data_IF_183045586582
#
_entry.id   IF_183045586582
#
_cell.length_a   1.000
_cell.length_b   1.000
_cell.length_c   1.000
_cell.angle_alpha   90.00
_cell.angle_beta   90.00
_cell.angle_gamma   90.00
#
_symmetry.space_group_name_H-M   'P 1'
#
loop_
_entity.id
_entity.type
_entity.pdbx_description
1 polymer ?
#
# COMPACT_ATOMS: atom_id res chain seq x y z
N UNK A 1 -28.92 55.90 -29.67
CA UNK A 1 -27.84 55.81 -29.24
C UNK A 1 -27.55 57.52 -28.36
N UNK A 2 -26.64 57.85 -27.24
CA UNK A 2 -26.40 56.87 -26.20
C UNK A 2 -26.40 57.20 -24.20
N UNK A 3 -26.19 56.72 -23.43
CA UNK A 3 -25.27 56.44 -22.53
C UNK A 3 -25.71 57.14 -21.60
N UNK A 4 -25.58 56.74 -19.76
CA UNK A 4 -25.98 56.68 -18.27
C UNK A 4 -24.56 57.32 -17.58
N UNK A 5 -24.98 58.26 -16.75
CA UNK A 5 -24.77 58.45 -15.41
C UNK A 5 -23.11 58.42 -15.08
N UNK A 6 -22.86 58.93 -14.11
CA UNK A 6 -22.00 58.83 -12.60
C UNK A 6 -21.91 60.02 -11.83
N UNK A 7 -21.94 59.70 -10.42
CA UNK A 7 -22.33 59.97 -9.03
C UNK A 7 -21.09 61.82 -9.49
N UNK A 8 -20.98 62.27 -7.87
CA UNK A 8 -20.72 61.89 -6.47
C UNK A 8 -21.36 63.06 -5.39
N UNK A 9 -21.05 62.84 -4.17
CA UNK A 9 -20.95 63.25 -2.73
C UNK A 9 -21.60 62.93 -1.57
N UNK A 10 -21.24 62.52 -1.04
CA UNK A 10 -20.03 62.86 0.07
C UNK A 10 -20.58 63.60 1.78
N UNK A 11 -21.05 63.19 2.36
CA UNK A 11 -20.14 63.50 3.74
C UNK A 11 -21.07 62.81 5.00
N UNK A 12 -20.39 62.28 5.89
CA UNK A 12 -20.33 62.53 7.43
C UNK A 12 -19.60 62.04 8.21
N UNK A 13 -19.34 62.97 9.13
CA UNK A 13 -17.70 62.69 9.71
C UNK A 13 -18.16 62.60 11.53
N UNK A 14 -18.13 61.63 11.51
CA UNK A 14 -18.24 61.64 13.48
C UNK A 14 -16.70 60.59 13.79
N UNK A 15 -16.04 61.22 14.59
CA UNK A 15 -14.83 60.92 15.15
C UNK A 15 -14.87 59.69 16.70
N UNK A 16 -14.16 59.35 16.67
CA UNK A 16 -13.30 58.80 18.45
C UNK A 16 -13.46 57.38 18.74
N UNK A 17 -12.78 56.50 18.33
CA UNK A 17 -12.13 55.30 19.34
C UNK A 17 -11.00 56.12 19.98
N UNK A 18 -10.58 55.66 21.44
CA UNK A 18 -10.58 54.12 21.78
C UNK A 18 -10.32 53.75 22.56
N UNK A 19 -10.75 52.36 23.88
CA UNK A 19 -10.30 51.74 24.64
C UNK A 19 -9.64 52.26 26.09
N UNK A 20 -10.30 51.19 27.29
CA UNK A 20 -9.85 49.57 27.12
C UNK A 20 -10.70 49.29 28.39
N UNK A 21 -11.46 48.44 28.37
CA UNK A 21 -11.35 47.13 29.86
C UNK A 21 -11.41 45.79 28.94
N UNK A 22 -9.95 45.09 28.93
CA UNK A 22 -10.04 43.65 28.35
C UNK A 22 -11.14 42.57 29.17
N UNK A 23 -12.23 42.02 28.76
CA UNK A 23 -11.78 40.63 29.17
C UNK A 23 -11.72 39.49 28.16
N UNK A 24 -10.58 39.76 27.28
CA UNK A 24 -10.39 38.04 26.35
C UNK A 24 -11.23 36.95 27.19
N UNK A 25 -12.69 36.92 27.31
CA UNK A 25 -12.96 35.27 27.10
C UNK A 25 -12.76 34.73 25.98
N UNK A 26 -11.48 34.44 26.50
CA UNK A 26 -11.20 32.88 25.92
C UNK A 26 -11.99 32.18 25.39
N UNK A 27 -13.26 32.19 24.94
CA UNK A 27 -14.24 30.68 24.80
C UNK A 27 -13.11 29.62 24.34
N UNK A 28 -12.80 28.59 25.63
CA UNK A 28 -12.11 27.60 24.91
C UNK A 28 -13.26 26.48 24.62
N UNK A 29 -13.13 26.32 23.34
CA UNK A 29 -14.17 25.44 22.42
C UNK A 29 -14.04 23.93 23.43
N UNK A 30 -14.93 22.73 23.93
CA UNK A 30 -14.66 21.88 24.19
C UNK A 30 -13.81 21.28 23.02
N UNK A 31 -12.74 20.41 23.34
CA UNK A 31 -12.46 19.46 22.48
C UNK A 31 -13.55 18.29 22.47
N UNK A 32 -13.53 17.60 21.72
CA UNK A 32 -14.46 16.67 21.82
C UNK A 32 -13.43 15.54 22.59
N UNK A 33 -14.33 15.00 23.50
CA UNK A 33 -13.51 14.36 24.41
C UNK A 33 -13.36 12.62 24.10
N UNK A 34 -13.64 12.31 22.98
CA UNK A 34 -12.42 11.26 22.38
C UNK A 34 -11.96 11.73 20.99
N UNK A 35 -11.48 12.52 21.11
CA UNK A 35 -9.66 12.54 19.84
C UNK A 35 -8.97 11.49 20.32
N UNK A 36 -8.34 11.39 18.33
CA UNK A 36 -7.30 10.15 18.71
C UNK A 36 -5.87 10.34 19.73
N UNK A 37 -5.65 11.74 19.93
CA UNK A 37 -4.88 12.50 20.57
C UNK A 37 -4.79 12.14 22.33
N UNK A 38 -6.36 11.92 22.45
CA UNK A 38 -6.99 11.76 23.64
C UNK A 38 -5.97 10.19 24.14
N UNK A 39 -6.52 9.10 23.68
CA UNK A 39 -6.27 7.66 23.29
C UNK A 39 -5.03 7.53 23.20
N UNK A 40 -4.24 8.48 22.70
CA UNK A 40 -2.66 7.92 22.09
C UNK A 40 -1.96 8.16 23.86
N UNK A 41 -2.08 9.21 24.67
CA UNK A 41 -1.58 9.70 26.08
C UNK A 41 -2.03 8.41 26.74
N UNK A 42 -3.16 7.81 27.19
CA UNK A 42 -3.68 6.62 28.04
C UNK A 42 -2.02 6.20 28.26
N UNK A 43 -1.67 5.70 29.22
CA UNK A 43 -0.46 4.98 29.48
C UNK A 43 -0.65 3.02 29.74
N UNK A 44 -1.59 3.12 30.47
CA UNK A 44 -1.83 1.76 30.53
C UNK A 44 -2.78 1.14 28.90
N UNK A 45 -1.72 -0.04 28.96
CA UNK A 45 -2.15 -0.59 27.75
C UNK A 45 -3.05 -0.93 27.02
N UNK A 46 -3.47 -1.58 28.29
CA UNK A 46 -5.20 -2.53 28.24
C UNK A 46 -6.01 -1.30 28.00
N UNK A 47 -6.24 -0.02 28.94
CA UNK A 47 -6.70 1.02 28.79
C UNK A 47 -7.09 1.79 27.50
N UNK A 48 -5.73 1.80 27.16
CA UNK A 48 -5.42 2.31 25.66
C UNK A 48 -5.88 1.50 24.67
N UNK A 49 -5.81 0.75 24.68
CA UNK A 49 -6.87 -0.21 23.46
C UNK A 49 -8.24 -0.43 23.62
N UNK A 50 -8.83 -0.11 24.76
CA UNK A 50 -10.37 0.08 25.52
C UNK A 50 -10.92 1.66 24.58
N UNK A 51 -10.23 2.41 24.66
CA UNK A 51 -10.28 3.79 24.49
C UNK A 51 -10.29 3.98 22.65
N UNK A 52 -9.38 2.96 21.78
CA UNK A 52 -9.24 3.00 20.82
C UNK A 52 -10.56 2.30 20.40
N UNK A 53 -11.15 1.74 21.00
CA UNK A 53 -12.00 0.26 20.45
C UNK A 53 -13.19 1.28 20.85
N UNK A 54 -13.85 2.22 21.63
CA UNK A 54 -15.06 2.76 21.82
C UNK A 54 -15.05 3.50 20.62
N UNK A 55 -13.76 4.41 20.47
CA UNK A 55 -13.67 5.79 19.19
C UNK A 55 -14.13 4.88 17.68
N UNK A 56 -13.38 3.90 18.01
CA UNK A 56 -13.78 3.19 16.68
C UNK A 56 -15.56 3.08 16.47
N UNK A 57 -15.97 2.51 17.48
CA UNK A 57 -17.85 2.37 17.54
C UNK A 57 -18.61 3.70 16.78
N UNK A 58 -17.64 4.37 17.84
CA UNK A 58 -18.72 5.66 18.02
C UNK A 58 -18.07 6.41 16.42
N UNK A 59 -17.45 6.33 15.82
CA UNK A 59 -17.08 6.67 14.21
C UNK A 59 -18.31 5.96 13.39
N UNK A 60 -18.27 4.63 13.85
CA UNK A 60 -19.12 3.56 12.94
C UNK A 60 -20.71 3.93 13.29
N UNK A 61 -21.11 4.92 14.48
CA UNK A 61 -22.30 5.14 14.52
C UNK A 61 -22.65 6.66 13.90
N UNK A 62 -21.44 7.26 13.53
CA UNK A 62 -21.78 9.09 13.21
C UNK A 62 -21.97 8.77 11.70
N UNK A 63 -21.47 7.74 11.21
CA UNK A 63 -21.49 7.36 9.87
C UNK A 63 -22.88 6.97 9.89
N UNK A 64 -23.91 6.99 9.08
CA UNK A 64 -24.93 7.12 8.62
C UNK A 64 -24.71 6.48 7.53
N UNK A 65 -24.52 4.88 7.49
CA UNK A 65 -24.37 3.89 6.38
C UNK A 65 -25.11 3.86 5.38
N UNK A 66 -25.85 4.28 4.15
CA UNK A 66 -26.39 4.17 3.40
C UNK A 66 -26.54 2.79 2.97
N UNK A 67 -27.95 1.79 3.56
CA UNK A 67 -28.24 0.79 3.45
C UNK A 67 -28.14 0.30 2.24
N UNK A 68 -26.86 -0.75 2.74
CA UNK A 68 -25.76 -1.24 1.60
C UNK A 68 -24.58 -1.93 1.72
N UNK A 69 -23.79 -1.45 3.11
CA UNK A 69 -22.44 -2.34 3.62
C UNK A 69 -23.12 -3.70 4.51
N UNK A 70 -23.44 -4.26 3.48
CA UNK A 70 -23.08 -5.90 3.49
C UNK A 70 -21.50 -6.22 4.05
N UNK A 71 -21.46 -7.49 4.12
CA UNK A 71 -20.05 -8.15 4.56
C UNK A 71 -19.18 -7.64 3.06
N UNK A 72 -19.49 -6.68 2.05
CA UNK A 72 -18.74 -6.40 0.97
C UNK A 72 -17.67 -6.24 1.31
N UNK A 73 -17.03 -5.69 2.69
CA UNK A 73 -15.29 -5.65 2.39
C UNK A 73 -14.68 -6.29 1.89
N UNK A 74 -14.92 -7.92 2.48
CA UNK A 74 -13.66 -8.54 1.08
C UNK A 74 -14.26 -9.03 0.05
N UNK A 75 -15.78 -9.15 -0.01
CA UNK A 75 -16.14 -9.43 -1.63
C UNK A 75 -15.52 -7.91 -2.20
N UNK A 76 -15.52 -6.56 -1.77
CA UNK A 76 -15.28 -5.58 -2.50
C UNK A 76 -13.82 -5.29 -3.03
N UNK A 77 -13.02 -5.88 -2.14
CA UNK A 77 -11.63 -6.67 -2.45
C UNK A 77 -10.89 -7.13 -3.61
N UNK A 78 -11.83 -7.99 -3.37
CA UNK A 78 -12.01 -9.05 -4.33
C UNK A 78 -12.03 -9.08 -5.60
N UNK A 79 -13.40 -8.79 -5.62
CA UNK A 79 -14.18 -7.90 -7.00
C UNK A 79 -13.40 -6.68 -7.46
N UNK A 80 -12.67 -5.63 -6.58
CA UNK A 80 -11.78 -4.83 -7.14
C UNK A 80 -10.92 -5.83 -8.46
N UNK A 81 -10.36 -6.45 -7.56
CA UNK A 81 -8.34 -7.14 -7.67
C UNK A 81 -9.20 -7.66 -9.16
N UNK A 82 -10.64 -8.62 -9.41
CA UNK A 82 -11.03 -8.87 -10.50
C UNK A 82 -11.26 -7.98 -11.93
N UNK A 83 -12.49 -6.88 -11.04
CA UNK A 83 -11.79 -5.88 -12.44
C UNK A 83 -10.81 -5.03 -13.03
N UNK A 84 -9.64 -4.69 -12.01
CA UNK A 84 -8.63 -4.51 -12.24
C UNK A 84 -7.60 -5.42 -13.36
N UNK A 85 -7.52 -6.77 -12.66
CA UNK A 85 -7.35 -8.05 -13.52
C UNK A 85 -7.71 -7.65 -14.93
N UNK A 86 -8.85 -7.99 -14.93
CA UNK A 86 -9.84 -7.69 -16.56
C UNK A 86 -9.59 -6.75 -17.22
N UNK A 87 -9.60 -5.20 -17.03
CA UNK A 87 -8.93 -4.45 -17.30
C UNK A 87 -7.66 -4.59 -18.08
N UNK A 88 -6.94 -5.17 -17.50
CA UNK A 88 -5.45 -4.86 -18.00
C UNK A 88 -5.27 -6.06 -18.37
N UNK A 89 -5.98 -6.84 -18.28
CA UNK A 89 -5.41 -8.63 -19.00
C UNK A 89 -4.45 -8.40 -20.47
N UNK A 90 -5.32 -7.84 -21.49
CA UNK A 90 -5.05 -7.45 -22.92
C UNK A 90 -3.84 -6.30 -22.91
N UNK A 91 -3.33 -5.65 -22.23
CA UNK A 91 -2.25 -5.05 -21.79
C UNK A 91 -0.68 -6.00 -21.90
N UNK A 92 -0.23 -5.56 -23.14
CA UNK A 92 1.26 -6.34 -23.41
C UNK A 92 2.05 -5.94 -22.19
N UNK A 93 2.36 -4.66 -21.65
CA UNK A 93 3.28 -4.16 -20.69
C UNK A 93 2.79 -3.95 -18.97
N UNK A 94 1.74 -4.64 -18.74
CA UNK A 94 1.31 -5.20 -17.64
C UNK A 94 1.31 -6.32 -17.20
N UNK A 95 2.08 -7.01 -16.33
CA UNK A 95 2.62 -7.75 -15.52
C UNK A 95 0.91 -8.38 -14.37
N UNK A 96 0.21 -9.40 -15.04
CA UNK A 96 -0.77 -9.99 -14.04
C UNK A 96 -0.57 -11.08 -13.40
N UNK A 97 -0.03 -10.76 -11.83
CA UNK A 97 0.31 -11.38 -10.68
C UNK A 97 -0.91 -12.67 -10.35
N UNK A 98 -0.47 -13.90 -10.36
CA UNK A 98 -1.26 -15.74 -9.85
C UNK A 98 -1.36 -15.82 -8.82
N UNK A 99 -0.20 -15.96 -7.87
CA UNK A 99 0.46 -16.14 -6.81
C UNK A 99 1.20 -14.66 -6.19
N UNK A 100 1.05 -15.11 -4.65
CA UNK A 100 2.38 -14.42 -4.27
C UNK A 100 3.51 -14.31 -4.65
N UNK A 101 4.29 -13.17 -5.31
CA UNK A 101 5.40 -12.88 -5.51
C UNK A 101 7.03 -12.54 -4.67
N UNK A 102 7.63 -12.92 -4.21
CA UNK A 102 8.45 -12.85 -3.53
C UNK A 102 10.05 -12.63 -3.75
N UNK A 103 10.95 -11.59 -3.43
CA UNK A 103 12.12 -11.55 -3.45
C UNK A 103 12.58 -11.04 -2.30
N UNK A 104 14.06 -12.30 -1.43
CA UNK A 104 14.70 -12.07 -0.10
C UNK A 104 16.00 -12.48 -0.69
N UNK A 105 16.42 -11.17 -0.99
CA UNK A 105 17.62 -11.09 -1.44
C UNK A 105 18.41 -11.60 -0.33
N UNK A 106 18.27 -11.97 1.21
CA UNK A 106 19.12 -12.25 2.12
C UNK A 106 18.12 -13.12 2.77
N UNK A 107 18.45 -14.42 2.89
CA UNK A 107 17.99 -15.45 3.10
C UNK A 107 18.98 -16.81 4.30
N UNK A 108 18.85 -17.23 5.43
CA UNK A 108 19.98 -17.75 5.86
C UNK A 108 18.76 -19.31 5.93
N UNK A 109 19.60 -20.15 5.26
CA UNK A 109 19.99 -21.65 5.74
C UNK A 109 20.48 -22.50 6.62
N UNK A 110 19.95 -22.60 7.69
CA UNK A 110 21.01 -23.77 8.77
C UNK A 110 21.01 -25.01 8.58
N UNK A 111 20.50 -25.72 8.05
CA UNK A 111 21.00 -26.88 6.87
C UNK A 111 20.58 -27.18 5.31
N UNK A 112 21.65 -26.38 4.92
CA UNK A 112 21.85 -26.92 3.57
C UNK A 112 22.10 -27.97 2.77
N UNK A 113 21.23 -28.39 1.79
CA UNK A 113 21.77 -30.04 1.59
C UNK A 113 23.06 -30.53 0.36
N UNK A 114 24.38 -30.23 1.21
CA UNK A 114 25.82 -30.14 0.66
C UNK A 114 25.78 -31.64 -0.47
N UNK A 115 25.06 -32.73 0.27
CA UNK A 115 25.35 -33.76 -0.76
C UNK A 115 24.74 -33.45 -2.52
N UNK A 116 23.94 -33.08 -2.48
CA UNK A 116 23.19 -32.89 -3.78
C UNK A 116 23.79 -31.76 -4.44
N UNK A 117 24.05 -30.49 -3.42
CA UNK A 117 25.13 -29.37 -4.39
C UNK A 117 26.34 -29.84 -4.64
N UNK A 118 27.16 -30.58 -3.83
CA UNK A 118 28.41 -31.31 -4.51
C UNK A 118 28.27 -31.67 -5.36
N UNK A 119 27.05 -32.91 -6.28
CA UNK A 119 27.07 -33.14 -6.92
C UNK A 119 27.24 -32.28 -8.89
N UNK A 120 26.95 -31.33 -8.08
CA UNK A 120 26.69 -30.14 -9.33
C UNK A 120 27.71 -29.02 -9.23
N UNK A 121 28.22 -29.01 -8.59
CA UNK A 121 29.10 -28.37 -7.79
C UNK A 121 30.51 -29.01 -7.47
N UNK A 122 31.29 -29.55 -7.51
CA UNK A 122 32.31 -30.31 -6.28
C UNK A 122 33.26 -29.05 -5.88
N UNK A 123 33.51 -28.48 -6.61
CA UNK A 123 34.80 -27.41 -6.45
C UNK A 123 34.48 -26.30 -5.20
N UNK A 124 32.68 -25.86 -5.77
CA UNK A 124 32.44 -24.67 -4.52
C UNK A 124 31.32 -25.45 -3.40
N UNK A 125 32.46 -24.89 -2.39
CA UNK A 125 31.43 -24.96 -1.03
C UNK A 125 29.60 -24.18 -0.84
N UNK A 126 28.66 -24.49 -0.47
CA UNK A 126 27.44 -24.36 -0.02
C UNK A 126 27.67 -23.23 1.20
N UNK A 127 27.14 -22.18 0.83
CA UNK A 127 27.28 -21.09 1.73
C UNK A 127 25.37 -21.18 2.67
N UNK A 128 25.43 -20.63 3.98
CA UNK A 128 24.32 -20.42 4.26
C UNK A 128 23.42 -19.42 4.45
N UNK A 129 23.92 -18.22 3.13
CA UNK A 129 23.33 -17.07 3.13
C UNK A 129 22.56 -17.24 1.57
N UNK A 130 21.58 -17.11 1.08
CA UNK A 130 20.77 -17.47 -0.15
C UNK A 130 20.00 -16.40 -0.06
N UNK A 131 19.43 -16.16 -1.72
CA UNK A 131 18.48 -15.72 -2.16
C UNK A 131 18.02 -16.09 -2.76
N UNK A 132 16.32 -16.05 -2.71
CA UNK A 132 15.35 -16.75 -2.39
C UNK A 132 14.33 -15.74 -3.44
N UNK A 133 13.65 -16.33 -4.76
CA UNK A 133 12.45 -15.66 -5.67
C UNK A 133 11.58 -16.48 -5.60
N UNK A 134 10.60 -16.27 -6.06
CA UNK A 134 9.34 -16.99 -6.63
C UNK A 134 8.37 -15.79 -7.37
N UNK A 135 8.36 -16.10 -8.13
CA UNK A 135 7.90 -15.02 -9.47
C UNK A 135 6.75 -16.25 -10.09
N UNK A 136 5.48 -15.68 -10.07
CA UNK A 136 4.26 -16.44 -10.48
C UNK A 136 3.67 -15.19 -11.06
N UNK A 137 2.94 -15.33 -12.35
CA UNK A 137 2.49 -14.73 -13.52
C UNK A 137 1.11 -15.24 -14.30
N UNK A 138 -0.12 -14.30 -14.01
CA UNK A 138 -0.58 -14.97 -14.92
C UNK A 138 -0.35 -14.32 -16.35
N UNK A 139 -1.14 -15.49 -17.22
CA UNK A 139 -1.14 -14.66 -19.10
C UNK A 139 -2.28 -15.10 -19.26
N UNK A 140 -3.04 -14.08 -20.14
CA UNK A 140 -4.28 -14.24 -21.20
C UNK A 140 -3.43 -15.05 -22.31
N UNK A 141 -3.90 -16.70 -22.41
CA UNK A 141 -3.21 -17.16 -23.18
C UNK A 141 -4.16 -17.15 -24.62
N UNK A 142 -5.70 -17.30 -24.44
CA UNK A 142 -6.97 -16.88 -25.53
C UNK A 142 -8.32 -16.17 -24.60
N UNK A 143 -8.70 -15.36 -25.80
CA UNK A 143 -10.16 -15.01 -25.12
C UNK A 143 -11.63 -15.45 -25.52
N UNK A 144 -12.05 -15.71 -24.70
CA UNK A 144 -13.73 -16.38 -25.72
C UNK A 144 -13.89 -17.43 -25.82
N UNK A 145 -13.13 -18.49 -25.43
CA UNK A 145 -12.79 -19.89 -26.41
C UNK A 145 -13.60 -20.78 -26.60
N UNK A 146 -15.13 -20.32 -25.25
CA UNK A 146 -16.44 -20.90 -25.24
C UNK A 146 -17.33 -19.91 -25.89
N UNK A 147 -17.56 -18.61 -26.25
CA UNK A 147 -18.22 -17.77 -26.29
C UNK A 147 -18.00 -16.56 -24.71
N UNK A 148 -18.54 -15.37 -24.93
CA UNK A 148 -18.49 -14.05 -24.28
C UNK A 148 -18.01 -14.30 -23.16
N UNK A 149 -16.85 -13.76 -22.02
CA UNK A 149 -16.42 -13.92 -21.00
C UNK A 149 -15.72 -15.15 -20.66
N UNK A 150 -15.47 -15.99 -21.72
CA UNK A 150 -14.76 -17.74 -21.21
C UNK A 150 -13.47 -17.18 -21.92
N UNK A 151 -12.28 -17.07 -20.91
CA UNK A 151 -11.06 -16.76 -21.10
C UNK A 151 -10.23 -17.88 -20.61
N UNK A 152 -9.41 -18.34 -21.31
CA UNK A 152 -8.23 -19.30 -21.09
C UNK A 152 -7.05 -18.57 -20.36
N UNK A 153 -6.63 -18.93 -19.64
CA UNK A 153 -5.27 -18.43 -18.74
C UNK A 153 -4.36 -19.44 -18.66
N UNK A 154 -3.44 -19.22 -18.78
CA UNK A 154 -1.99 -19.84 -18.65
C UNK A 154 -1.01 -19.11 -17.62
N UNK A 155 -1.11 -20.25 -16.18
CA UNK A 155 -0.14 -19.92 -14.79
C UNK A 155 1.37 -20.11 -15.40
N UNK A 156 1.78 -19.25 -15.08
CA UNK A 156 3.97 -19.05 -14.83
C UNK A 156 4.06 -19.39 -13.77
N UNK A 157 5.28 -20.26 -13.20
CA UNK A 157 5.67 -20.42 -11.86
C UNK A 157 6.92 -20.80 -12.23
N UNK A 158 7.82 -19.65 -11.69
CA UNK A 158 9.26 -20.27 -10.91
C UNK A 158 9.67 -19.76 -9.94
N UNK A 159 10.58 -20.39 -8.99
CA UNK A 159 11.06 -20.44 -7.89
C UNK A 159 12.92 -20.92 -8.03
N UNK A 160 13.64 -20.15 -7.68
CA UNK A 160 14.87 -20.28 -7.71
C UNK A 160 15.32 -19.81 -6.02
N UNK A 161 16.23 -20.74 -5.91
CA UNK A 161 16.98 -20.53 -4.51
C UNK A 161 18.67 -20.91 -4.81
N UNK A 162 19.44 -20.13 -4.47
CA UNK A 162 20.97 -20.12 -5.04
C UNK A 162 21.62 -18.96 -3.60
N UNK A 163 22.73 -20.03 -3.57
CA UNK A 163 23.76 -18.77 -2.88
C UNK A 163 24.69 -17.71 -3.71
N UNK A 164 24.09 -16.57 -3.23
CA UNK A 164 24.58 -15.46 -3.66
C UNK A 164 26.10 -15.05 -3.20
N UNK A 165 26.81 -15.42 -3.47
CA UNK A 165 28.68 -14.29 -3.15
C UNK A 165 28.96 -13.13 -3.56
N UNK A 166 28.26 -12.23 -2.64
CA UNK A 166 28.67 -10.90 -2.96
C UNK A 166 30.38 -10.59 -3.24
N UNK A 167 30.82 -10.89 -4.45
CA UNK A 167 32.03 -10.61 -5.04
C UNK A 167 32.45 -9.30 -4.93
N UNK A 168 32.85 -8.56 -4.16
CA UNK A 168 33.67 -7.22 -3.91
C UNK A 168 34.39 -6.44 -4.92
N UNK A 169 35.27 -7.70 -5.53
CA UNK A 169 36.06 -7.18 -6.67
C UNK A 169 36.05 -7.26 -7.94
N UNK A 170 34.92 -7.48 -8.66
CA UNK A 170 34.36 -8.16 -9.69
C UNK A 170 33.98 -7.31 -10.60
N UNK A 171 34.32 -5.96 -10.56
CA UNK A 171 34.29 -4.74 -11.88
C UNK A 171 34.65 -4.80 -13.04
N UNK A 172 36.11 -5.84 -13.23
CA UNK A 172 37.32 -5.86 -14.19
C UNK A 172 37.30 -7.68 -14.77
N UNK A 173 36.57 -8.12 -14.68
CA UNK A 173 36.92 -9.65 -15.67
C UNK A 173 35.28 -10.25 -16.03
N UNK A 174 35.01 -10.31 -17.42
CA UNK A 174 34.30 -11.56 -17.91
C UNK A 174 34.45 -12.75 -18.04
N UNK A 175 34.22 -13.63 -16.79
CA UNK A 175 34.34 -15.25 -17.13
C UNK A 175 32.88 -15.98 -16.59
N UNK A 176 32.93 -16.78 -18.11
CA UNK A 176 31.79 -17.21 -18.04
C UNK A 176 31.35 -18.36 -17.17
N UNK A 177 30.35 -18.10 -15.67
CA UNK A 177 30.00 -18.81 -15.12
C UNK A 177 28.54 -18.51 -14.80
N UNK A 178 27.32 -18.98 -15.12
CA UNK A 178 25.86 -18.32 -14.61
C UNK A 178 25.70 -18.60 -13.49
N UNK A 179 26.18 -18.91 -12.61
CA UNK A 179 25.74 -19.87 -11.63
C UNK A 179 26.00 -19.11 -10.20
N UNK A 180 27.40 -18.10 -10.37
CA UNK A 180 27.61 -17.57 -9.28
C UNK A 180 26.54 -15.74 -9.89
N UNK A 181 25.72 -15.36 -9.03
CA UNK A 181 25.10 -14.01 -9.67
C UNK A 181 25.72 -12.83 -9.56
#
# INVERSE_FOLDING_TARGET
>A
MPARTSFPSALTLTLLTPTLLGAALAWSQPEPENSLAECARVTDHSLRLICYDNLAEETLQQEEVPPGVDFAGEELLVGKRLAEEAATAGNAWVILPHHRNYLLPFTYNNSPAKETWNLQHPDDGIDKLEAKFQISLKTLVWEDILGEGTNLWGPIHKKTGGNCTMDRHRFARPTTSPSSC
#
